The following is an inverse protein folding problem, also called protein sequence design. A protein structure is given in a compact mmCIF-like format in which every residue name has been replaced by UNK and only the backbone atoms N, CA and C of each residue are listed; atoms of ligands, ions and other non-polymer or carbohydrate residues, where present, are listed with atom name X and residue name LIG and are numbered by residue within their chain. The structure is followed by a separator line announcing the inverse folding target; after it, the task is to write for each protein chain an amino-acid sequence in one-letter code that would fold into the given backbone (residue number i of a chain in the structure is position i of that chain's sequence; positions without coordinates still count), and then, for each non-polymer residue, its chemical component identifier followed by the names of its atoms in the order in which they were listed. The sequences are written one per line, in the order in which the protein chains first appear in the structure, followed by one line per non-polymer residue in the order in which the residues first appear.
data_IF_708403042916
#
_entry.id   IF_708403042916
#
_cell.length_a   1.000
_cell.length_b   1.000
_cell.length_c   1.000
_cell.angle_alpha   90.00
_cell.angle_beta   90.00
_cell.angle_gamma   90.00
#
_symmetry.space_group_name_H-M   'P 1'
#
loop_
_entity.id
_entity.type
_entity.pdbx_description
1 polymer ?
#
# COMPACT_ATOMS: atom_id res chain seq x y z
N UNK A 1 7.16 -12.89 -8.77
CA UNK A 1 6.18 -12.40 -7.57
C UNK A 1 5.83 -11.23 -7.70
N UNK A 2 5.17 -10.74 -8.08
CA UNK A 2 4.65 -9.40 -8.25
C UNK A 2 3.17 -9.13 -7.04
N UNK A 3 3.12 -7.44 -7.06
CA UNK A 3 2.41 -7.23 -5.21
C UNK A 3 2.49 -8.19 -4.25
N UNK A 4 4.11 -8.06 -3.94
CA UNK A 4 4.86 -8.77 -2.90
C UNK A 4 4.54 -8.55 -1.56
N UNK A 5 4.19 -7.43 -1.55
CA UNK A 5 3.70 -6.88 -0.14
C UNK A 5 2.57 -7.64 0.41
N UNK A 6 1.80 -8.01 -0.45
CA UNK A 6 0.86 -8.81 0.08
C UNK A 6 0.63 -10.08 0.05
N UNK A 7 1.74 -10.13 -0.24
CA UNK A 7 1.91 -12.72 -0.19
C UNK A 7 2.86 -12.38 1.62
N UNK A 8 1.95 -13.45 1.95
CA UNK A 8 2.19 -14.24 3.47
C UNK A 8 3.30 -15.16 3.36
N UNK A 9 3.78 -15.74 4.33
CA UNK A 9 5.10 -16.49 4.04
C UNK A 9 4.61 -18.17 3.43
N UNK A 10 3.23 -18.42 4.17
CA UNK A 10 2.88 -20.29 3.49
C UNK A 10 2.70 -19.80 1.70
N UNK A 11 2.03 -18.48 1.50
CA UNK A 11 1.81 -18.49 -0.06
C UNK A 11 3.35 -18.50 -0.87
N UNK A 12 4.67 -17.60 -0.24
CA UNK A 12 5.54 -17.60 -1.04
C UNK A 12 6.42 -19.56 -0.44
N UNK A 13 6.38 -19.89 0.58
CA UNK A 13 6.93 -20.95 0.34
C UNK A 13 6.36 -22.24 -0.47
N UNK A 14 5.32 -22.32 -1.26
CA UNK A 14 4.78 -23.53 -1.93
C UNK A 14 5.47 -23.07 -3.69
N UNK A 15 6.47 -22.16 -3.66
CA UNK A 15 6.17 -21.29 -4.99
C UNK A 15 8.27 -22.50 -4.93
N UNK A 16 8.90 -22.43 -3.79
CA UNK A 16 10.37 -21.80 -3.29
C UNK A 16 10.52 -23.74 -3.97
N UNK A 17 10.09 -24.93 -3.79
CA UNK A 17 10.81 -25.74 -4.08
C UNK A 17 11.11 -25.64 -5.76
N UNK A 18 10.35 -25.30 -6.49
CA UNK A 18 10.70 -25.16 -8.02
C UNK A 18 11.13 -24.37 -8.35
N UNK A 19 12.49 -23.40 -7.80
CA UNK A 19 12.77 -22.23 -8.72
C UNK A 19 14.09 -22.16 -7.95
N UNK A 20 14.66 -21.65 -9.16
CA UNK A 20 16.45 -21.40 -8.55
C UNK A 20 16.28 -19.56 -8.23
N UNK A 21 16.01 -18.99 -8.55
CA UNK A 21 15.92 -17.41 -8.19
C UNK A 21 14.44 -16.80 -7.87
N UNK A 22 14.42 -16.46 -7.12
CA UNK A 22 13.50 -15.51 -6.71
C UNK A 22 13.48 -13.60 -6.92
N UNK A 23 12.66 -13.64 -7.22
CA UNK A 23 12.58 -11.69 -7.27
C UNK A 23 11.16 -11.66 -7.11
N UNK A 24 11.08 -10.84 -5.56
CA UNK A 24 9.75 -9.62 -5.03
C UNK A 24 9.50 -8.29 -5.75
N UNK A 25 8.16 -8.53 -6.29
CA UNK A 25 8.41 -6.97 -6.50
C UNK A 25 6.92 -6.52 -5.67
N UNK A 26 6.92 -5.34 -5.13
CA UNK A 26 6.02 -4.87 -3.53
C UNK A 26 6.39 -3.81 -3.43
N UNK A 27 5.55 -3.03 -2.81
CA UNK A 27 5.57 -1.93 -2.28
C UNK A 27 5.41 -1.87 -0.72
N UNK A 28 6.02 -2.39 0.77
CA UNK A 28 5.99 -2.26 1.96
C UNK A 28 5.43 -0.94 2.78
N UNK A 29 5.03 0.28 1.61
CA UNK A 29 4.13 1.11 2.36
C UNK A 29 2.83 0.85 2.15
N UNK A 30 2.53 -0.02 1.18
CA UNK A 30 0.79 -0.39 1.21
C UNK A 30 0.66 -0.98 1.75
N UNK A 31 -0.56 -2.02 1.93
CA UNK A 31 -1.42 -2.62 3.06
C UNK A 31 -0.79 -3.52 3.11
N UNK A 32 -0.34 -4.33 4.16
CA UNK A 32 -0.29 -5.78 4.59
C UNK A 32 -1.48 -7.03 4.43
N UNK A 33 -1.27 -7.72 4.40
CA UNK A 33 -1.64 -8.94 3.43
C UNK A 33 -3.03 -9.19 4.70
N UNK A 34 -4.50 -9.46 4.32
CA UNK A 34 -4.99 -9.37 5.11
C UNK A 34 -5.52 -11.18 5.27
N UNK A 35 -5.70 -10.92 6.99
CA UNK A 35 -5.21 -12.68 7.66
C UNK A 35 -6.60 -12.82 8.58
N UNK A 36 -6.99 -13.25 9.21
CA UNK A 36 -7.93 -13.95 10.15
C UNK A 36 -7.18 -13.43 11.85
N UNK A 37 -7.69 -12.82 12.71
CA UNK A 37 -6.92 -12.68 13.60
C UNK A 37 -7.08 -13.87 14.53
N UNK A 38 -6.14 -14.08 15.17
CA UNK A 38 -5.85 -15.00 16.12
C UNK A 38 -7.06 -15.44 16.78
N UNK A 39 -7.30 -14.71 17.24
CA UNK A 39 -8.48 -14.98 18.48
C UNK A 39 -9.79 -15.89 18.12
N UNK A 40 -9.91 -15.26 16.69
CA UNK A 40 -11.16 -15.48 15.48
C UNK A 40 -11.06 -16.85 14.86
N UNK A 41 -9.73 -17.42 14.61
CA UNK A 41 -9.53 -18.90 14.24
C UNK A 41 -9.75 -20.07 14.69
N UNK A 42 -9.70 -21.29 14.86
CA UNK A 42 -10.38 -22.28 15.03
C UNK A 42 -9.43 -22.48 16.47
N UNK A 43 -9.97 -23.56 17.37
CA UNK A 43 -9.59 -24.26 18.45
C UNK A 43 -8.25 -25.37 18.03
N UNK A 44 -8.23 -25.42 16.59
CA UNK A 44 -7.28 -26.40 16.47
C UNK A 44 -6.21 -25.74 15.61
N UNK A 45 -6.45 -24.52 15.37
CA UNK A 45 -5.37 -23.48 14.81
C UNK A 45 -4.78 -23.09 15.86
N UNK A 46 -5.51 -22.57 16.90
CA UNK A 46 -5.41 -22.39 18.39
C UNK A 46 -4.24 -23.36 19.14
N UNK A 47 -4.55 -24.64 18.85
CA UNK A 47 -3.85 -25.61 19.80
C UNK A 47 -2.19 -25.40 18.77
N UNK A 48 -2.42 -25.27 17.23
CA UNK A 48 -1.22 -25.51 16.26
C UNK A 48 0.22 -24.57 16.66
N UNK A 49 -0.60 -23.45 16.68
CA UNK A 49 -0.26 -21.98 17.05
C UNK A 49 -0.33 -21.04 17.92
N UNK A 50 0.87 -20.38 18.44
CA UNK A 50 0.89 -19.46 19.33
C UNK A 50 0.38 -18.11 18.59
N UNK A 51 -0.31 -17.13 19.32
CA UNK A 51 -0.65 -15.71 18.88
C UNK A 51 0.82 -15.34 17.67
N UNK A 52 1.59 -15.17 18.35
CA UNK A 52 3.21 -14.73 17.65
C UNK A 52 3.02 -15.62 16.34
N UNK A 53 3.50 -16.38 16.64
CA UNK A 53 3.20 -17.88 15.28
C UNK A 53 2.43 -17.08 14.17
N UNK A 54 1.65 -17.12 14.56
CA UNK A 54 -0.16 -16.96 13.71
C UNK A 54 0.49 -15.67 13.06
N UNK A 55 0.81 -14.53 13.72
CA UNK A 55 0.55 -13.34 13.34
C UNK A 55 2.28 -13.53 12.47
N UNK A 56 3.22 -13.75 12.68
CA UNK A 56 4.35 -13.51 12.31
C UNK A 56 4.35 -14.69 10.48
N UNK A 57 3.52 -15.57 10.65
CA UNK A 57 3.13 -16.56 9.32
C UNK A 57 2.11 -15.77 8.58
N UNK A 58 1.46 -15.49 8.67
CA UNK A 58 0.38 -13.80 8.12
C UNK A 58 1.03 -12.41 7.61
N UNK A 59 1.93 -12.17 8.20
CA UNK A 59 2.80 -10.73 7.75
C UNK A 59 2.86 -11.04 6.48
N UNK A 60 3.49 -10.03 6.15
CA UNK A 60 3.70 -9.48 4.41
C UNK A 60 5.28 -10.33 4.63
N UNK A 61 5.76 -11.38 3.85
CA UNK A 61 7.04 -11.76 3.71
C UNK A 61 7.64 -10.98 2.68
N UNK A 62 7.71 -10.25 2.06
CA UNK A 62 8.38 -9.13 1.53
C UNK A 62 8.99 -7.68 2.49
N UNK A 63 7.69 -7.60 3.27
CA UNK A 63 7.98 -6.49 4.21
C UNK A 63 9.21 -7.05 5.94
N UNK A 64 9.67 -8.51 5.75
CA UNK A 64 9.77 -9.13 6.48
C UNK A 64 11.29 -9.87 6.09
N UNK A 65 11.42 -9.68 4.36
CA UNK A 65 12.69 -9.61 3.94
C UNK A 65 13.46 -8.29 3.96
N UNK A 66 12.41 -7.23 3.23
CA UNK A 66 12.97 -5.90 3.81
C UNK A 66 13.50 -5.52 5.16
N UNK A 67 13.04 -5.91 6.33
CA UNK A 67 13.18 -5.71 7.27
C UNK A 67 15.11 -6.64 7.50
N UNK A 68 15.32 -7.66 7.51
CA UNK A 68 16.41 -8.48 6.71
C UNK A 68 17.78 -7.37 6.15
N UNK A 69 17.34 -6.95 5.32
CA UNK A 69 18.04 -6.18 4.19
C UNK A 69 18.68 -4.89 5.07
N UNK A 70 17.21 -4.41 5.68
CA UNK A 70 17.65 -3.01 6.57
C UNK A 70 19.23 -3.53 7.75
N UNK A 71 18.91 -4.40 8.27
CA UNK A 71 19.91 -5.14 9.11
C UNK A 71 21.10 -5.30 8.45
N UNK A 72 20.98 -6.09 7.06
CA UNK A 72 22.42 -6.19 6.55
C UNK A 72 23.00 -4.81 6.12
N UNK A 73 22.24 -3.77 5.43
CA UNK A 73 23.16 -2.63 5.37
C UNK A 73 23.49 -1.95 6.47
N UNK A 74 22.90 -1.89 8.07
CA UNK A 74 23.33 -1.99 8.94
C UNK A 74 24.87 -2.42 9.20
N UNK A 75 25.04 -3.96 8.91
CA UNK A 75 26.10 -4.71 9.35
C UNK A 75 27.31 -4.41 8.63
N UNK A 76 27.00 -3.98 7.06
CA UNK A 76 28.24 -3.49 5.78
C UNK A 76 28.27 -2.07 5.93
N UNK A 77 27.59 -1.39 6.68
CA UNK A 77 27.85 -0.15 6.51
C UNK A 77 27.49 0.58 5.14
N UNK A 78 26.28 0.04 4.85
CA UNK A 78 25.56 0.42 3.45
C UNK A 78 24.66 1.78 4.09
N UNK A 79 25.11 2.84 3.15
CA UNK A 79 24.27 4.16 3.54
C UNK A 79 22.67 4.28 3.14
N UNK A 80 22.58 3.65 1.29
CA UNK A 80 21.45 3.57 1.21
C UNK A 80 21.19 2.40 0.32
N UNK A 81 19.70 1.84 0.49
CA UNK A 81 19.17 0.61 -0.54
C UNK A 81 19.80 0.22 -1.58
N UNK A 82 19.70 1.71 -2.64
CA UNK A 82 20.35 1.29 -3.89
C UNK A 82 22.14 0.73 -4.52
N UNK A 83 22.51 0.77 -2.97
CA UNK A 83 24.32 0.48 -2.66
C UNK A 83 24.05 -1.39 -2.24
N UNK A 84 22.39 -1.52 -2.28
CA UNK A 84 22.30 -3.12 -1.57
C UNK A 84 22.45 -3.93 -2.67
N UNK A 85 23.04 -5.04 -2.77
CA UNK A 85 23.44 -5.99 -4.47
C UNK A 85 21.76 -7.12 -4.54
N UNK A 86 21.23 -6.95 -3.12
CA UNK A 86 19.52 -7.58 -3.21
C UNK A 86 18.14 -6.91 -3.45
N UNK A 87 18.17 -5.34 -3.20
CA UNK A 87 17.39 -4.78 -3.45
C UNK A 87 17.93 -3.72 -4.54
N UNK A 88 16.50 -3.49 -5.53
CA UNK A 88 16.68 -2.47 -6.26
C UNK A 88 15.34 -1.81 -6.25
N UNK A 89 15.41 -0.30 -6.16
CA UNK A 89 14.59 0.67 -5.97
C UNK A 89 14.14 1.44 -7.02
N UNK A 90 12.56 1.27 -7.29
CA UNK A 90 11.97 1.83 -8.73
C UNK A 90 11.79 3.29 -8.11
N UNK A 91 12.71 4.41 -8.22
CA UNK A 91 12.21 5.39 -8.02
C UNK A 91 11.24 6.74 -8.57
N UNK A 92 11.44 5.85 -10.00
CA UNK A 92 10.61 6.82 -11.10
C UNK A 92 9.09 6.80 -10.80
N UNK A 93 8.19 7.34 -10.72
CA UNK A 93 6.85 7.55 -11.27
C UNK A 93 6.63 8.00 -12.21
N UNK A 94 5.52 7.28 -12.81
CA UNK A 94 4.97 7.76 -14.13
C UNK A 94 3.27 7.88 -14.12
N UNK A 95 2.42 7.52 -12.76
CA UNK A 95 0.75 7.21 -12.80
C UNK A 95 0.21 8.90 -12.26
N UNK A 96 1.15 8.65 -11.34
CA UNK A 96 0.55 9.87 -10.42
C UNK A 96 0.39 11.54 -11.07
N UNK A 97 -0.57 12.30 -11.06
CA UNK A 97 -0.16 13.42 -11.19
C UNK A 97 0.63 14.57 -10.07
N UNK A 98 0.61 15.46 -10.06
CA UNK A 98 1.89 16.55 -9.82
C UNK A 98 1.07 16.51 -8.26
N UNK A 99 0.14 17.10 -8.22
CA UNK A 99 -1.13 17.27 -6.68
C UNK A 99 -0.88 15.71 -6.20
N UNK A 100 -1.35 14.85 -6.62
CA UNK A 100 -1.46 13.35 -6.07
C UNK A 100 0.32 12.87 -5.26
N UNK A 101 1.14 13.35 -6.12
CA UNK A 101 2.57 13.02 -5.91
C UNK A 101 2.83 13.63 -4.70
N UNK A 102 2.94 14.64 -5.09
CA UNK A 102 3.31 15.83 -3.62
C UNK A 102 2.69 15.59 -2.31
N UNK A 103 1.54 14.46 -2.28
CA UNK A 103 0.81 14.05 -0.82
C UNK A 103 1.97 12.62 -0.61
N UNK A 104 2.20 12.11 -1.37
CA UNK A 104 2.69 10.77 -1.38
C UNK A 104 4.22 10.75 -1.55
N UNK A 105 4.72 11.31 -1.84
CA UNK A 105 6.33 11.78 -1.76
C UNK A 105 6.88 11.81 -0.70
N UNK A 106 6.55 12.48 0.45
CA UNK A 106 7.12 12.57 1.90
C UNK A 106 6.89 11.38 2.47
N UNK A 107 6.01 10.46 2.22
CA UNK A 107 5.94 9.67 3.38
C UNK A 107 6.94 8.17 2.97
N UNK A 108 7.06 8.50 1.39
CA UNK A 108 8.55 7.52 1.12
C UNK A 108 10.00 8.05 1.61
N UNK A 109 9.93 9.30 1.23
CA UNK A 109 11.04 9.31 1.66
C UNK A 109 11.70 9.29 3.23
N UNK A 110 10.72 9.27 4.29
CA UNK A 110 10.89 9.30 5.43
C UNK A 110 12.05 7.81 5.98
N UNK A 111 11.92 6.79 4.44
CA UNK A 111 13.47 5.92 4.56
C UNK A 111 14.48 6.42 3.59
N UNK A 112 15.56 6.39 3.82
CA UNK A 112 16.76 6.91 3.15
C UNK A 112 17.10 5.77 1.70
N UNK A 113 17.04 6.33 0.98
CA UNK A 113 16.79 5.28 -0.67
C UNK A 113 15.63 5.06 -1.02
N UNK A 114 14.54 5.70 -0.92
CA UNK A 114 12.99 5.72 -1.51
C UNK A 114 12.81 6.71 -1.31
N UNK A 115 13.65 8.10 -2.18
CA UNK A 115 13.16 8.74 -2.73
C UNK A 115 12.48 9.10 -3.98
N UNK A 116 11.15 9.41 -3.91
CA UNK A 116 10.54 9.12 -5.42
C UNK A 116 10.28 10.43 -6.42
N UNK A 117 10.92 10.31 -7.95
CA UNK A 117 10.96 11.11 -8.39
C UNK A 117 9.71 10.97 -9.54
N UNK A 118 9.21 12.35 -9.99
CA UNK A 118 8.06 12.84 -10.56
C UNK A 118 8.61 12.77 -11.94
N UNK A 119 8.42 11.77 -13.08
CA UNK A 119 8.55 11.79 -14.51
C UNK A 119 7.50 12.39 -15.01
N UNK A 120 6.50 12.28 -14.46
CA UNK A 120 5.26 12.21 -15.41
C UNK A 120 5.19 13.53 -16.20
N UNK A 121 5.59 15.28 -15.60
CA UNK A 121 5.58 16.30 -16.13
C UNK A 121 4.15 16.59 -16.51
N UNK A 122 2.84 16.44 -15.31
CA UNK A 122 2.00 16.48 -15.59
C UNK A 122 1.59 18.12 -15.11
N UNK A 123 0.60 19.13 -15.31
CA UNK A 123 0.31 20.31 -14.57
C UNK A 123 -0.12 19.51 -13.38
N UNK A 124 -0.12 20.59 -12.33
CA UNK A 124 -0.68 20.28 -10.75
C UNK A 124 -1.99 20.52 -11.08
N UNK A 125 -2.87 19.93 -11.02
CA UNK A 125 -4.24 19.70 -10.03
C UNK A 125 -4.53 19.90 -8.91
N UNK A 126 -4.89 20.39 -8.49
CA UNK A 126 -5.41 21.11 -6.90
C UNK A 126 -6.02 19.48 -6.84
N UNK A 127 -5.79 18.97 -5.30
CA UNK A 127 -5.94 18.16 -4.17
C UNK A 127 -7.12 19.22 -3.19
N UNK A 128 -8.65 18.89 -3.62
CA UNK A 128 -9.22 18.85 -2.03
C UNK A 128 -9.01 17.46 -1.08
N UNK A 129 -9.08 17.66 -0.34
CA UNK A 129 -9.89 17.20 1.10
C UNK A 129 -10.81 18.19 1.49
N UNK A 130 -11.78 17.27 1.79
CA UNK A 130 -12.93 17.29 2.67
C UNK A 130 -13.67 16.81 3.85
N UNK A 131 -13.34 17.33 4.84
CA UNK A 131 -13.35 16.80 6.37
C UNK A 131 -15.00 16.68 6.55
N UNK A 132 -15.60 14.69 6.69
CA UNK A 132 -16.51 14.84 6.59
C UNK A 132 -16.84 14.48 8.45
N UNK A 133 -17.72 14.91 9.06
CA UNK A 133 -18.11 14.72 10.47
C UNK A 133 -19.01 13.50 10.69
N UNK A 134 -18.94 12.24 10.16
CA UNK A 134 -19.80 11.27 10.26
C UNK A 134 -19.65 9.98 11.19
N UNK A 135 -20.34 9.13 11.00
CA UNK A 135 -20.50 7.97 11.99
C UNK A 135 -20.11 6.60 11.33
N UNK A 136 -19.06 5.98 11.25
CA UNK A 136 -19.33 4.53 10.47
C UNK A 136 -20.27 3.33 11.36
N UNK A 137 -20.99 3.10 10.74
CA UNK A 137 -21.84 1.75 11.17
C UNK A 137 -21.46 0.81 10.51
N UNK A 138 -21.56 -0.12 11.48
CA UNK A 138 -21.11 -1.30 10.75
C UNK A 138 -22.56 -2.37 9.80
N UNK A 139 -22.32 -2.74 9.34
CA UNK A 139 -22.79 -3.98 8.32
C UNK A 139 -22.51 -4.68 7.57
N UNK A 140 -22.96 -6.19 8.51
CA UNK A 140 -22.23 -7.44 8.38
C UNK A 140 -20.97 -7.45 8.58
N UNK A 141 -19.90 -7.93 7.74
CA UNK A 141 -18.41 -7.83 7.87
C UNK A 141 -18.10 -6.68 7.31
N UNK A 142 -18.95 -5.58 6.88
CA UNK A 142 -18.41 -4.51 6.49
C UNK A 142 -18.85 -2.86 6.87
N UNK A 143 -18.56 -2.18 6.89
CA UNK A 143 -18.79 -0.87 7.72
C UNK A 143 -19.10 0.01 6.37
N UNK A 144 -19.66 1.31 6.70
CA UNK A 144 -20.59 2.56 5.53
C UNK A 144 -20.81 3.57 6.43
N UNK A 145 -20.38 4.41 5.81
CA UNK A 145 -21.34 6.05 6.28
C UNK A 145 -21.59 6.73 5.62
N UNK A 146 -22.65 6.99 5.69
CA UNK A 146 -23.78 7.65 4.64
C UNK A 146 -23.28 9.19 4.86
N UNK A 147 -22.91 9.85 5.54
CA UNK A 147 -22.25 11.42 5.80
C UNK A 147 -21.35 11.52 4.91
N UNK A 148 -20.27 10.68 4.65
CA UNK A 148 -19.48 10.40 3.20
C UNK A 148 -20.01 10.36 2.54
N UNK A 149 -21.08 9.36 2.11
CA UNK A 149 -21.78 8.95 0.82
C UNK A 149 -22.70 9.91 0.02
N UNK A 150 -23.03 11.21 1.06
CA UNK A 150 -23.78 11.87 1.19
C UNK A 150 -23.11 13.06 0.57
N UNK A 151 -21.79 13.40 1.09
CA UNK A 151 -21.08 14.51 0.60
C UNK A 151 -20.83 14.11 -0.84
N UNK A 152 -19.85 13.13 -1.01
CA UNK A 152 -19.73 12.40 -2.42
C UNK A 152 -20.73 12.82 -3.37
N UNK A 153 -22.10 11.63 -3.30
CA UNK A 153 -23.01 12.22 -4.15
C UNK A 153 -23.48 14.07 -4.00
N UNK A 154 -23.31 14.91 -3.40
CA UNK A 154 -23.51 16.28 -3.40
C UNK A 154 -22.35 17.02 -4.42
N UNK A 155 -20.64 16.53 -3.84
CA UNK A 155 -19.36 16.78 -4.77
C UNK A 155 -20.26 16.69 -6.09
N UNK A 156 -20.80 15.86 -6.22
CA UNK A 156 -21.20 15.19 -7.75
C UNK A 156 -21.92 15.93 -8.42
N UNK A 157 -23.32 16.04 -7.64
CA UNK A 157 -23.75 16.66 -8.65
C UNK A 157 -23.58 18.42 -8.58
N UNK A 158 -22.96 19.13 -7.66
CA UNK A 158 -22.14 20.33 -8.06
C UNK A 158 -21.65 20.53 -9.15
N UNK A 159 -20.66 19.26 -9.22
CA UNK A 159 -19.56 18.79 -10.27
C UNK A 159 -20.51 19.07 -11.64
N UNK A 160 -21.31 17.91 -11.91
CA UNK A 160 -22.69 17.91 -12.90
C UNK A 160 -22.80 19.22 -13.39
N UNK A 161 -23.31 20.54 -12.34
CA UNK A 161 -24.04 21.29 -12.53
C UNK A 161 -23.47 22.67 -13.12
N UNK A 162 -21.92 22.48 -13.06
CA UNK A 162 -20.54 23.26 -13.87
C UNK A 162 -19.86 22.35 -14.78
N UNK A 163 -20.23 21.35 -15.00
CA UNK A 163 -19.50 20.45 -16.11
C UNK A 163 -18.78 21.23 -17.33
N UNK A 164 -19.80 22.59 -17.76
CA UNK A 164 -19.21 23.53 -18.58
C UNK A 164 -17.88 24.12 -18.44
N UNK A 165 -17.15 24.38 -16.92
CA UNK A 165 -15.97 24.82 -16.74
C UNK A 165 -15.09 24.01 -16.83
N UNK A 166 -15.23 22.34 -16.95
CA UNK A 166 -14.32 21.29 -17.09
C UNK A 166 -14.21 20.58 -18.31
N UNK A 167 -14.18 20.90 -19.63
CA UNK A 167 -14.41 20.43 -20.68
C UNK A 167 -13.59 19.00 -21.21
N UNK A 168 -12.79 19.13 -20.42
CA UNK A 168 -11.18 17.84 -20.67
C UNK A 168 -11.90 16.32 -19.64
N UNK A 169 -12.77 17.06 -18.52
CA UNK A 169 -12.81 15.68 -17.65
C UNK A 169 -13.91 15.20 -18.08
N UNK A 170 -13.65 14.01 -18.96
CA UNK A 170 -14.41 12.74 -19.27
C UNK A 170 -15.04 11.56 -18.57
N UNK A 171 -14.53 11.51 -17.42
CA UNK A 171 -14.86 10.19 -16.43
C UNK A 171 -14.84 10.47 -15.03
N UNK A 172 -15.45 10.21 -14.22
CA UNK A 172 -15.23 10.53 -13.03
C UNK A 172 -14.89 9.05 -12.02
N UNK A 173 -13.77 8.69 -11.32
CA UNK A 173 -13.87 7.43 -10.51
C UNK A 173 -13.75 7.54 -9.27
N UNK A 174 -14.50 6.93 -9.09
CA UNK A 174 -15.26 7.01 -7.15
C UNK A 174 -15.26 5.31 -6.32
#
# INVERSE_FOLDING_TARGET
IDEASKCRFPDLVISLPKIKHLILIGDFMQLDPMFEKYENTSPSTQSLFSMEAWENINRSSFSNLLHQFVSYNELHQIDSFDENPYVAVMKRQYRMNKGIFSLIEPIYSIHKGFDLIDEKNSTAHDVLCAQINGNEMAFGTSFYNIEEADAVISFLKEFQSRRAEFPSIQTIGI
#
